data_IF_340617311700
#
_entry.id   IF_340617311700
#
_cell.length_a   1.000
_cell.length_b   1.000
_cell.length_c   1.000
_cell.angle_alpha   90.00
_cell.angle_beta   90.00
_cell.angle_gamma   90.00
#
_symmetry.space_group_name_H-M   'P 1'
#
loop_
_entity.id
_entity.type
_entity.pdbx_description
1 polymer ?
#
# COMPACT_ATOMS: atom_id res chain seq x y z
N UNK A 1 -13.71 -13.89 -19.35
CA UNK A 1 -14.93 -14.33 -17.92
C UNK A 1 -13.98 -15.48 -16.86
N UNK A 2 -13.55 -14.82 -16.05
CA UNK A 2 -12.95 -15.66 -14.98
C UNK A 2 -14.03 -16.34 -14.19
N UNK A 3 -14.33 -17.64 -14.06
CA UNK A 3 -15.42 -18.70 -13.56
C UNK A 3 -15.46 -18.47 -12.08
N UNK A 4 -16.21 -17.90 -11.04
CA UNK A 4 -15.71 -18.03 -10.05
C UNK A 4 -16.24 -19.31 -9.23
N UNK A 5 -16.85 -20.23 -9.64
CA UNK A 5 -17.14 -21.64 -9.26
C UNK A 5 -16.39 -21.56 -8.17
N UNK A 6 -14.95 -22.00 -8.40
CA UNK A 6 -14.28 -22.23 -7.45
C UNK A 6 -14.05 -21.82 -5.68
N UNK A 7 -14.24 -20.36 -5.94
CA UNK A 7 -13.95 -19.92 -4.79
C UNK A 7 -14.56 -20.37 -3.28
N UNK A 8 -15.65 -20.92 -3.68
CA UNK A 8 -16.49 -21.22 -2.59
C UNK A 8 -16.33 -22.93 -2.17
N UNK A 9 -15.67 -23.39 -2.83
CA UNK A 9 -14.93 -24.79 -2.43
C UNK A 9 -13.86 -24.82 -1.22
N UNK A 10 -14.09 -25.92 -0.43
CA UNK A 10 -13.04 -26.00 0.55
C UNK A 10 -11.75 -24.95 0.26
N UNK A 11 -11.39 -25.90 -0.59
CA UNK A 11 -10.12 -25.27 -1.68
C UNK A 11 -9.53 -23.54 -1.40
N UNK A 12 -11.33 -23.27 -1.84
CA UNK A 12 -10.95 -21.92 -2.14
C UNK A 12 -11.12 -20.87 -0.81
N UNK A 13 -12.08 -21.17 0.07
CA UNK A 13 -11.80 -20.86 1.04
C UNK A 13 -10.67 -21.06 2.02
N UNK A 14 -9.86 -21.85 2.42
CA UNK A 14 -9.00 -22.16 2.87
C UNK A 14 -7.83 -21.06 2.20
N UNK A 15 -7.65 -20.63 0.69
CA UNK A 15 -6.67 -20.15 0.36
C UNK A 15 -6.73 -18.75 0.75
N UNK A 16 -8.20 -18.09 0.60
CA UNK A 16 -8.71 -16.97 1.11
C UNK A 16 -8.22 -16.86 2.38
N UNK A 17 -8.40 -17.40 3.47
CA UNK A 17 -8.05 -17.24 5.13
C UNK A 17 -6.78 -17.45 5.00
N UNK A 18 -5.42 -17.89 4.23
CA UNK A 18 -4.65 -17.67 4.15
C UNK A 18 -3.96 -16.60 4.05
N UNK A 19 -4.21 -16.12 2.42
CA UNK A 19 -4.47 -14.46 2.29
C UNK A 19 -4.54 -13.62 3.39
N UNK A 20 -5.84 -13.54 3.71
CA UNK A 20 -6.16 -12.73 5.10
C UNK A 20 -5.21 -12.97 6.12
N UNK A 21 -5.06 -14.16 6.53
CA UNK A 21 -4.03 -13.99 7.58
C UNK A 21 -2.30 -13.73 6.88
N UNK A 22 -2.10 -13.61 5.79
CA UNK A 22 -0.84 -13.31 5.70
C UNK A 22 -1.04 -11.24 6.02
N UNK A 23 -1.98 -10.95 4.95
CA UNK A 23 -2.21 -9.27 5.15
C UNK A 23 -2.18 -8.86 6.25
N UNK A 24 -2.87 -9.55 7.53
CA UNK A 24 -2.95 -9.11 8.76
C UNK A 24 -1.68 -9.04 9.63
N UNK A 25 -0.86 -9.89 9.02
CA UNK A 25 0.69 -10.23 9.49
C UNK A 25 1.06 -9.10 9.50
N UNK A 26 1.81 -8.97 7.54
CA UNK A 26 1.94 -7.39 7.04
C UNK A 26 1.97 -6.09 7.61
N UNK A 27 0.24 -6.37 7.68
CA UNK A 27 0.24 -4.52 8.35
C UNK A 27 1.03 -4.30 9.45
N UNK A 28 1.02 -5.70 10.51
CA UNK A 28 1.15 -5.52 11.81
C UNK A 28 3.04 -5.38 12.20
N UNK A 29 3.32 -6.38 11.01
CA UNK A 29 4.71 -6.06 10.69
C UNK A 29 5.27 -4.60 10.70
N UNK A 30 4.47 -3.90 9.78
CA UNK A 30 5.36 -2.83 9.10
C UNK A 30 4.59 -1.73 9.87
N UNK A 31 3.40 -1.73 10.71
CA UNK A 31 3.36 -0.83 12.16
C UNK A 31 4.47 -0.49 12.83
N UNK A 32 4.72 -2.22 13.39
CA UNK A 32 5.43 -2.42 15.11
C UNK A 32 6.89 -2.46 14.60
N UNK A 33 7.46 -2.40 13.58
CA UNK A 33 8.84 -3.12 13.23
C UNK A 33 9.48 -2.21 12.57
N UNK A 34 8.95 -1.53 11.42
CA UNK A 34 9.70 -0.73 10.41
C UNK A 34 9.66 0.98 10.84
N UNK A 35 10.87 1.91 11.22
CA UNK A 35 10.64 2.53 11.47
C UNK A 35 11.89 3.47 10.84
N UNK A 36 11.92 3.22 9.48
CA UNK A 36 12.65 3.70 8.52
C UNK A 36 11.72 5.06 8.01
N UNK A 37 13.05 6.13 7.29
CA UNK A 37 12.03 7.31 7.13
C UNK A 37 12.65 7.51 5.43
N UNK A 38 11.54 7.50 4.67
CA UNK A 38 11.93 7.68 3.40
C UNK A 38 11.36 9.22 3.24
N UNK A 39 12.80 10.28 2.56
CA UNK A 39 12.14 11.47 2.13
C UNK A 39 12.03 11.16 0.27
N UNK A 40 11.42 12.24 -0.67
CA UNK A 40 11.44 11.81 -1.96
C UNK A 40 10.89 13.23 -2.58
N UNK A 41 11.29 13.49 -3.78
CA UNK A 41 11.12 14.55 -4.54
C UNK A 41 10.96 14.03 -6.02
N UNK A 42 10.05 14.91 -6.42
CA UNK A 42 9.61 14.40 -7.87
C UNK A 42 8.59 15.48 -8.81
N UNK A 43 8.39 15.31 -9.86
CA UNK A 43 7.45 16.41 -10.89
C UNK A 43 6.25 15.31 -10.78
N UNK A 44 4.86 15.72 -10.25
CA UNK A 44 3.56 15.18 -10.19
C UNK A 44 3.10 14.88 -11.76
N UNK A 45 2.72 14.27 -12.64
CA UNK A 45 2.49 13.91 -13.50
C UNK A 45 1.05 13.73 -13.92
N UNK A 46 0.50 12.58 -13.09
CA UNK A 46 -1.09 12.61 -12.88
C UNK A 46 -1.71 12.59 -11.56
N UNK A 47 -2.64 12.97 -10.85
CA UNK A 47 -3.40 12.32 -9.80
C UNK A 47 -4.54 11.59 -9.79
N UNK A 48 -4.80 10.67 -8.87
CA UNK A 48 -6.11 10.46 -9.22
C UNK A 48 -6.85 9.77 -7.42
N UNK A 49 -8.13 10.04 -6.92
CA UNK A 49 -8.77 9.78 -5.65
C UNK A 49 -10.35 9.11 -5.95
N UNK A 50 -9.96 8.03 -5.80
CA UNK A 50 -11.37 6.95 -5.94
C UNK A 50 -11.23 5.88 -4.89
N UNK A 51 -12.43 5.73 -4.12
CA UNK A 51 -12.73 4.39 -3.42
C UNK A 51 -11.88 4.24 -1.96
N UNK A 52 -11.79 5.92 -1.68
CA UNK A 52 -10.73 6.15 -0.20
C UNK A 52 -9.37 5.39 -0.64
N UNK A 53 -8.85 5.09 -1.96
CA UNK A 53 -7.29 5.17 -2.81
C UNK A 53 -6.62 6.07 -3.58
N UNK A 54 -5.89 6.45 -3.30
CA UNK A 54 -4.99 7.81 -3.84
C UNK A 54 -4.01 7.00 -4.57
N UNK A 55 -4.14 7.43 -5.97
CA UNK A 55 -2.71 6.89 -6.72
C UNK A 55 -2.38 8.20 -7.66
N UNK A 56 -1.03 8.27 -7.80
CA UNK A 56 0.03 9.40 -8.28
C UNK A 56 0.91 8.51 -9.08
N UNK A 57 0.79 9.10 -10.21
CA UNK A 57 2.32 8.96 -11.01
C UNK A 57 3.34 10.04 -11.26
N UNK A 58 4.45 9.77 -11.16
CA UNK A 58 5.47 10.78 -10.79
C UNK A 58 6.17 10.68 -11.68
N UNK A 59 7.03 11.89 -12.22
CA UNK A 59 8.14 11.76 -13.08
C UNK A 59 9.58 12.16 -12.30
N UNK A 60 10.11 12.02 -13.16
CA UNK A 60 11.74 12.20 -12.38
C UNK A 60 11.93 12.08 -10.46
N UNK A 61 11.75 10.77 -9.89
CA UNK A 61 11.70 10.33 -8.59
C UNK A 61 12.77 10.76 -8.23
N UNK A 62 13.34 11.47 -7.25
CA UNK A 62 14.33 10.82 -6.20
C UNK A 62 13.94 10.52 -5.01
N UNK A 63 14.44 9.62 -4.67
CA UNK A 63 14.06 8.53 -3.28
C UNK A 63 15.51 8.93 -2.16
N UNK A 64 15.27 9.44 -1.20
CA UNK A 64 16.22 9.38 -0.21
C UNK A 64 16.39 8.99 1.14
N UNK A 65 17.17 8.08 1.60
CA UNK A 65 17.31 7.22 2.59
C UNK A 65 18.56 8.16 3.62
N UNK A 66 18.86 8.00 4.61
CA UNK A 66 19.63 8.89 5.21
C UNK A 66 20.89 8.21 4.58
N UNK A 67 21.40 6.97 3.90
CA UNK A 67 22.54 6.82 3.31
C UNK A 67 22.17 6.52 2.14
N UNK A 68 21.21 6.36 1.51
CA UNK A 68 20.68 5.36 0.12
C UNK A 68 19.94 6.29 -0.90
N UNK A 69 20.47 6.78 -1.96
CA UNK A 69 19.78 7.72 -2.91
C UNK A 69 19.40 7.13 -4.07
N UNK A 70 18.59 7.00 -4.76
CA UNK A 70 17.77 6.09 -5.94
C UNK A 70 17.01 7.04 -6.93
N UNK A 71 17.15 7.18 -7.71
CA UNK A 71 17.01 8.08 -8.99
C UNK A 71 16.03 6.64 -10.22
N UNK A 72 14.61 7.24 -10.69
CA UNK A 72 13.62 6.36 -11.23
C UNK A 72 12.88 7.66 -12.00
N UNK A 73 12.78 7.42 -13.26
CA UNK A 73 11.95 8.01 -14.20
C UNK A 73 10.46 8.26 -14.20
N UNK A 74 10.17 7.28 -13.81
CA UNK A 74 8.53 7.28 -13.56
C UNK A 74 8.29 6.44 -12.18
N UNK A 75 7.59 6.97 -11.59
CA UNK A 75 6.89 6.04 -10.14
C UNK A 75 5.16 6.03 -10.25
N UNK A 76 4.70 4.58 -9.85
CA UNK A 76 3.46 5.38 -9.23
C UNK A 76 3.20 4.74 -7.75
N UNK A 77 2.43 6.18 -7.00
CA UNK A 77 2.46 5.41 -5.61
C UNK A 77 0.82 5.18 -5.13
N UNK A 78 0.43 4.22 -4.59
CA UNK A 78 -0.52 3.60 -4.62
C UNK A 78 -0.79 3.86 -2.67
N UNK A 79 -1.54 4.63 -2.69
CA UNK A 79 -1.77 4.57 -1.35
C UNK A 79 -3.47 5.11 -0.21
N UNK A 80 -3.78 4.01 0.39
CA UNK A 80 -4.97 3.81 1.04
C UNK A 80 -5.19 4.56 2.43
N UNK A 81 -6.40 5.48 2.41
CA UNK A 81 -7.20 6.04 3.27
C UNK A 81 -7.15 5.22 4.38
N UNK A 82 -6.49 5.16 5.94
CA UNK A 82 -6.13 4.59 6.83
C UNK A 82 -7.45 4.82 8.00
N UNK A 83 -8.54 5.58 7.60
CA UNK A 83 -9.62 6.00 8.41
C UNK A 83 -10.48 5.00 8.66
N UNK A 84 -9.71 3.46 8.89
CA UNK A 84 -10.46 2.64 9.45
C UNK A 84 -9.48 1.42 10.48
N UNK A 85 -9.15 2.17 11.61
CA UNK A 85 -8.97 1.50 12.38
C UNK A 85 -8.15 2.78 13.64
N UNK A 86 -8.67 2.97 14.72
CA UNK A 86 -9.32 4.42 15.35
C UNK A 86 -8.39 4.49 16.92
N UNK A 87 -7.89 5.98 16.86
CA UNK A 87 -7.91 6.29 18.22
C UNK A 87 -8.59 7.51 18.52
N UNK A 88 -10.19 7.56 18.62
CA UNK A 88 -10.19 8.62 19.41
C UNK A 88 -9.15 9.20 20.12
N UNK A 89 -8.83 10.78 20.01
CA UNK A 89 -8.42 11.84 20.43
C UNK A 89 -8.72 12.91 20.67
N UNK A 90 -9.89 13.21 21.18
CA UNK A 90 -10.27 14.54 21.10
C UNK A 90 -9.11 15.53 21.07
N UNK A 91 -8.80 16.48 20.11
CA UNK A 91 -8.88 17.76 20.35
C UNK A 91 -9.43 18.69 18.99
#
# INVERSE_FOLDING_TARGET
MAYQLYRNTALGNSLQVILLQFDKAINSALAQRVRNRVNFRSFLNMYRFCDNLWTFILNDVEFREVTKFIKVDEAKIVDCDDKITGSNTTE
#
